data_IF_357934940753
#
_entry.id   IF_357934940753
#
_cell.length_a   1.000
_cell.length_b   1.000
_cell.length_c   1.000
_cell.angle_alpha   90.00
_cell.angle_beta   90.00
_cell.angle_gamma   90.00
#
_symmetry.space_group_name_H-M   'P 1'
#
loop_
_entity.id
_entity.type
_entity.pdbx_description
1 polymer ?
#
# COMPACT_ATOMS: atom_id res chain seq x y z
N UNK A 1 3.66 -4.43 18.00
CA UNK A 1 2.80 -3.52 18.56
C UNK A 1 2.41 -4.38 19.89
N UNK A 2 1.73 -3.23 20.88
CA UNK A 2 1.38 -3.59 21.84
C UNK A 2 -0.71 -3.83 21.93
N UNK A 3 -0.84 -5.10 22.23
CA UNK A 3 -1.85 -5.38 22.41
C UNK A 3 -3.17 -4.94 23.40
N UNK A 4 -1.80 -4.58 24.51
CA UNK A 4 -2.99 -4.54 25.60
C UNK A 4 -3.99 -4.01 25.86
N UNK A 5 -3.75 -2.73 24.92
CA UNK A 5 -4.75 -1.40 24.95
C UNK A 5 -6.07 -1.95 24.03
N UNK A 6 -6.09 -2.85 23.00
CA UNK A 6 -7.27 -3.23 22.42
C UNK A 6 -7.75 -4.45 23.33
N UNK A 7 -6.75 -5.36 24.21
CA UNK A 7 -8.17 -6.19 24.42
C UNK A 7 -8.56 -5.40 26.02
N UNK A 8 -7.88 -4.62 26.50
CA UNK A 8 -8.63 -3.50 27.78
C UNK A 8 -10.04 -2.94 27.12
N UNK A 9 -9.64 -2.40 25.85
CA UNK A 9 -11.16 -1.77 25.63
C UNK A 9 -11.78 -2.88 24.65
N UNK A 10 -11.50 -3.93 24.83
CA UNK A 10 -12.60 -4.74 24.27
C UNK A 10 -13.01 -5.60 25.56
N UNK A 11 -12.44 -5.63 25.96
CA UNK A 11 -13.18 -5.95 27.62
C UNK A 11 -14.03 -5.23 28.39
N UNK A 12 -13.94 -3.61 28.28
CA UNK A 12 -14.17 -2.95 28.36
C UNK A 12 -15.87 -2.78 27.32
N UNK A 13 -15.89 -2.49 26.17
CA UNK A 13 -16.68 -2.33 25.60
C UNK A 13 -18.11 -3.53 25.52
N UNK A 14 -17.36 -4.72 25.65
CA UNK A 14 -18.16 -6.19 25.07
C UNK A 14 -18.07 -6.35 26.06
N UNK A 15 -17.63 -7.13 27.65
CA UNK A 15 -17.66 -7.66 28.74
C UNK A 15 -17.07 -8.93 28.49
N UNK A 16 -16.03 -9.51 27.23
CA UNK A 16 -15.87 -10.67 26.90
C UNK A 16 -14.50 -10.41 26.41
N UNK A 17 -13.89 -12.10 26.30
CA UNK A 17 -12.32 -12.05 25.16
C UNK A 17 -12.63 -12.37 23.97
N UNK A 18 -11.79 -11.79 23.18
CA UNK A 18 -12.36 -11.95 21.41
C UNK A 18 -10.93 -13.16 21.31
N UNK A 19 -10.43 -12.98 19.67
CA UNK A 19 -9.40 -13.40 19.38
C UNK A 19 -8.37 -12.85 18.58
N UNK A 20 -7.08 -12.71 18.85
CA UNK A 20 -6.78 -11.71 17.44
C UNK A 20 -5.98 -11.78 16.17
N UNK A 21 -6.64 -10.96 15.40
CA UNK A 21 -5.95 -10.88 14.28
C UNK A 21 -4.88 -10.01 13.95
N UNK A 22 -4.31 -9.91 13.39
CA UNK A 22 -3.38 -8.84 12.45
C UNK A 22 -3.40 -8.54 10.85
N UNK A 23 -2.81 -7.44 10.74
CA UNK A 23 -2.49 -7.62 8.62
C UNK A 23 -1.49 -6.68 8.77
N UNK A 24 -0.18 -6.99 8.56
CA UNK A 24 0.66 -5.49 7.92
C UNK A 24 0.42 -4.87 6.85
N UNK A 25 0.82 -3.45 7.22
CA UNK A 25 0.72 -2.42 6.22
C UNK A 25 2.14 -2.95 5.12
N UNK A 26 2.49 -2.33 3.68
CA UNK A 26 3.44 -2.28 2.98
C UNK A 26 4.05 -1.83 2.79
N UNK A 27 5.53 -2.05 2.27
CA UNK A 27 6.61 -0.80 1.58
C UNK A 27 6.06 -1.34 0.08
N UNK A 28 6.47 -0.71 -1.20
CA UNK A 28 6.49 -0.89 -2.35
C UNK A 28 8.17 -0.33 -2.83
N UNK A 29 9.20 -1.22 -3.30
CA UNK A 29 10.57 -0.90 -3.52
C UNK A 29 10.52 -0.45 -4.76
N UNK A 30 9.97 -0.81 -6.12
CA UNK A 30 9.61 -0.02 -7.30
C UNK A 30 8.49 -0.66 -7.95
N UNK A 31 7.86 -0.16 -8.97
CA UNK A 31 7.28 -0.67 -9.27
C UNK A 31 5.01 -0.07 -9.22
N UNK A 32 5.14 1.74 -9.22
CA UNK A 32 4.11 2.63 -8.41
C UNK A 32 3.26 2.40 -9.66
N UNK A 33 1.91 2.93 -9.56
CA UNK A 33 0.69 2.53 -10.42
C UNK A 33 1.47 1.95 -11.70
N UNK A 34 1.51 0.70 -11.46
CA UNK A 34 1.72 -0.55 -12.59
C UNK A 34 0.36 -1.60 -12.69
N UNK A 35 0.19 -1.65 -10.98
CA UNK A 35 -1.13 -2.95 -11.07
C UNK A 35 -2.50 -2.63 -11.53
N UNK A 36 -3.03 -1.30 -11.73
CA UNK A 36 -4.20 -1.25 -12.43
C UNK A 36 -3.86 -1.57 -13.87
N UNK A 37 -2.29 -1.26 -14.25
CA UNK A 37 -2.19 -1.56 -15.98
C UNK A 37 -1.78 -2.64 -16.13
N UNK A 38 -2.30 -4.10 -14.97
CA UNK A 38 -1.53 -5.58 -15.30
C UNK A 38 0.02 -5.37 -15.40
N UNK A 39 0.43 -4.44 -14.95
CA UNK A 39 1.94 -4.42 -14.59
C UNK A 39 2.28 -5.59 -13.42
N UNK A 40 3.68 -5.00 -13.42
CA UNK A 40 4.64 -5.38 -12.39
C UNK A 40 4.80 -4.68 -11.11
N UNK A 41 4.26 -5.03 -10.37
CA UNK A 41 5.02 -4.61 -8.69
C UNK A 41 5.97 -5.37 -7.83
N UNK A 42 6.36 -4.65 -6.49
CA UNK A 42 7.66 -5.66 -5.98
C UNK A 42 7.42 -5.03 -4.87
N UNK A 43 6.23 -5.18 -3.72
CA UNK A 43 6.35 -4.56 -2.62
C UNK A 43 6.96 -5.66 -1.59
N UNK A 44 6.99 -5.23 -0.60
CA UNK A 44 7.16 -6.46 0.95
C UNK A 44 6.11 -5.81 2.14
N UNK A 45 5.49 -6.73 2.83
CA UNK A 45 4.65 -6.28 4.45
C UNK A 45 5.73 -5.76 5.17
N UNK A 46 5.45 -5.22 6.45
CA UNK A 46 6.45 -4.66 7.09
C UNK A 46 6.07 -4.45 7.73
N UNK A 47 6.62 -4.87 9.20
CA UNK A 47 6.39 -4.35 10.98
C UNK A 47 5.29 -3.84 12.06
N UNK A 48 4.67 -2.82 10.47
CA UNK A 48 3.78 -2.16 11.31
C UNK A 48 2.65 -2.92 10.14
N UNK A 49 1.00 -2.83 11.50
CA UNK A 49 0.23 -3.67 11.48
C UNK A 49 -1.05 -2.81 12.21
N UNK A 50 -2.25 -3.50 11.63
CA UNK A 50 -3.75 -3.73 11.98
C UNK A 50 -3.60 -4.89 12.81
N UNK A 51 -4.15 -4.35 14.09
CA UNK A 51 -4.87 -5.68 15.15
C UNK A 51 -6.18 -5.13 15.17
N UNK A 52 -6.65 -6.00 15.49
CA UNK A 52 -8.07 -6.64 15.90
C UNK A 52 -8.20 -7.76 16.71
N UNK A 53 -8.71 -7.43 17.53
CA UNK A 53 -9.61 -8.82 18.81
C UNK A 53 -11.17 -8.32 18.24
N UNK A 54 -11.63 -10.22 18.13
CA UNK A 54 -12.97 -10.36 17.69
C UNK A 54 -13.47 -11.48 18.01
N UNK A 55 -14.65 -11.11 18.71
CA UNK A 55 -16.05 -12.02 18.92
C UNK A 55 -17.05 -12.11 18.89
N UNK A 56 -17.50 -13.33 18.16
CA UNK A 56 -18.78 -13.82 17.62
C UNK A 56 -19.85 -13.26 18.81
N UNK A 57 -20.45 -12.92 18.13
CA UNK A 57 -21.94 -12.32 19.18
C UNK A 57 -23.40 -13.01 18.98
N UNK A 58 -23.41 -13.57 18.29
CA UNK A 58 -24.73 -14.62 17.94
C UNK A 58 -25.98 -13.71 17.62
N UNK A 59 -25.93 -12.73 16.89
CA UNK A 59 -26.60 -11.55 16.20
C UNK A 59 -26.50 -11.34 14.68
N UNK A 60 -27.08 -10.71 14.34
CA UNK A 60 -26.74 -10.44 12.79
C UNK A 60 -26.33 -8.75 12.85
N UNK A 61 -25.85 -8.60 13.91
CA UNK A 61 -25.09 -7.13 14.22
C UNK A 61 -23.53 -7.00 14.05
N UNK A 62 -22.84 -6.26 13.87
CA UNK A 62 -21.30 -5.84 13.45
C UNK A 62 -21.43 -4.63 14.62
N UNK A 63 -20.59 -4.83 15.82
CA UNK A 63 -20.23 -3.96 16.54
C UNK A 63 -19.23 -3.88 17.12
N UNK A 64 -18.59 -2.44 16.37
CA UNK A 64 -16.80 -2.45 16.36
C UNK A 64 -16.41 -0.55 16.78
N UNK A 65 -15.04 -0.57 17.84
CA UNK A 65 -14.60 0.01 18.21
C UNK A 65 -13.50 0.36 17.90
N UNK A 66 -12.80 1.84 16.78
CA UNK A 66 -11.97 2.45 16.76
C UNK A 66 -11.00 2.75 17.98
N UNK A 67 -9.64 2.12 18.31
CA UNK A 67 -9.50 2.60 19.46
C UNK A 67 -8.28 3.72 19.45
N UNK A 68 -7.91 3.77 18.59
CA UNK A 68 -7.17 4.83 18.00
C UNK A 68 -8.15 6.22 17.94
N UNK A 69 -9.22 5.90 17.63
CA UNK A 69 -10.22 7.27 17.48
C UNK A 69 -10.90 7.71 18.47
N UNK A 70 -10.98 6.67 19.52
CA UNK A 70 -12.22 6.61 20.38
C UNK A 70 -13.30 6.70 19.70
N UNK A 71 -13.69 5.93 18.59
CA UNK A 71 -15.10 5.98 18.55
C UNK A 71 -15.44 4.91 17.66
N UNK A 72 -16.96 4.55 17.79
CA UNK A 72 -17.91 3.68 17.87
C UNK A 72 -18.72 3.56 16.42
N UNK A 73 -19.02 2.37 16.19
CA UNK A 73 -19.89 2.31 14.87
C UNK A 73 -20.44 0.49 15.13
N UNK A 74 -21.83 0.72 14.83
CA UNK A 74 -22.27 -0.42 14.30
C UNK A 74 -23.31 -0.16 13.41
N UNK A 75 -23.35 -1.82 12.44
CA UNK A 75 -24.16 -1.73 11.38
C UNK A 75 -24.70 -3.36 10.98
N UNK A 76 -25.99 -3.35 10.55
CA UNK A 76 -26.73 -4.70 10.24
C UNK A 76 -26.10 -5.24 8.79
N UNK A 77 -25.92 -6.83 9.11
CA UNK A 77 -24.97 -7.27 7.95
C UNK A 77 -26.11 -7.20 6.72
N UNK A 78 -27.19 -7.20 6.83
CA UNK A 78 -27.87 -7.15 6.06
C UNK A 78 -28.53 -5.50 5.76
N UNK A 79 -27.98 -4.34 6.29
CA UNK A 79 -27.98 -3.19 5.80
C UNK A 79 -27.47 -3.21 4.28
N UNK A 80 -28.40 -2.23 3.32
CA UNK A 80 -27.59 -1.89 2.34
C UNK A 80 -26.65 -0.56 2.05
N UNK A 81 -26.59 0.61 3.14
CA UNK A 81 -25.92 1.31 3.73
C UNK A 81 -25.53 1.47 4.08
N UNK A 82 -23.90 2.00 3.22
CA UNK A 82 -22.53 1.71 4.52
C UNK A 82 -22.67 3.06 5.93
N UNK A 83 -21.46 2.49 7.24
CA UNK A 83 -21.93 3.32 7.95
C UNK A 83 -21.40 4.92 7.65
N UNK A 84 -21.86 5.98 8.31
CA UNK A 84 -21.45 7.36 7.79
C UNK A 84 -19.81 7.55 8.59
N UNK A 85 -19.34 6.92 9.11
CA UNK A 85 -17.93 6.63 10.05
C UNK A 85 -17.09 6.19 8.88
N UNK A 86 -15.92 6.89 8.16
CA UNK A 86 -15.59 6.28 6.78
C UNK A 86 -14.28 4.76 7.21
N UNK A 87 -14.16 5.09 8.35
CA UNK A 87 -13.34 3.62 8.95
C UNK A 87 -13.99 2.91 8.75
N UNK A 88 -15.27 2.84 9.02
CA UNK A 88 -16.18 1.67 9.53
C UNK A 88 -16.80 0.95 8.33
N UNK A 89 -16.32 1.97 6.94
CA UNK A 89 -16.70 1.43 5.73
C UNK A 89 -16.19 0.18 5.27
N UNK A 90 -14.76 0.09 5.30
CA UNK A 90 -13.85 -0.97 5.18
C UNK A 90 -14.33 -2.23 6.04
N UNK A 91 -14.98 -2.47 7.06
CA UNK A 91 -15.51 -3.54 7.53
C UNK A 91 -16.70 -3.98 7.19
N UNK A 92 -17.60 -2.39 6.93
CA UNK A 92 -19.24 -2.98 6.14
C UNK A 92 -18.49 -3.92 4.66
N UNK A 93 -17.66 -3.06 4.04
CA UNK A 93 -17.40 -3.46 2.77
C UNK A 93 -16.81 -5.12 2.74
N UNK A 94 -15.86 -5.29 3.15
CA UNK A 94 -15.31 -6.80 3.48
C UNK A 94 -16.60 -7.85 3.78
N UNK A 95 -17.49 -6.92 4.99
CA UNK A 95 -18.61 -8.22 4.96
C UNK A 95 -19.59 -8.34 3.88
N UNK A 96 -19.58 -7.54 3.26
CA UNK A 96 -20.74 -7.29 1.71
C UNK A 96 -19.89 -7.97 1.06
N UNK A 97 -18.62 -7.66 0.54
CA UNK A 97 -18.15 -8.19 -0.33
C UNK A 97 -17.58 -10.16 -0.40
N UNK A 98 -17.36 -10.33 0.96
CA UNK A 98 -17.82 -11.79 1.38
C UNK A 98 -19.21 -12.66 1.23
N UNK A 99 -20.13 -11.95 1.35
CA UNK A 99 -21.38 -12.17 1.09
C UNK A 99 -21.81 -12.33 0.08
N UNK A 100 -21.68 -11.08 -0.61
CA UNK A 100 -21.31 -11.23 -2.64
C UNK A 100 -20.62 -12.67 -3.32
N UNK A 101 -20.14 -12.92 -2.14
CA UNK A 101 -19.35 -14.54 -2.80
C UNK A 101 -19.55 -15.66 -2.38
N UNK A 102 -21.14 -15.64 -1.78
CA UNK A 102 -21.75 -17.19 -1.00
C UNK A 102 -21.51 -16.97 0.20
N UNK A 103 -20.18 -16.12 1.12
CA UNK A 103 -19.85 -16.60 2.53
C UNK A 103 -20.71 -16.23 3.08
N UNK A 104 -20.96 -17.25 3.87
CA UNK A 104 -22.07 -16.86 5.31
C UNK A 104 -21.42 -16.74 6.82
N UNK A 105 -21.89 -15.18 7.17
CA UNK A 105 -21.01 -14.60 8.58
C UNK A 105 -22.29 -14.35 9.40
N UNK A 106 -21.97 -14.36 10.48
CA UNK A 106 -22.78 -13.59 11.58
C UNK A 106 -22.42 -12.39 12.27
N UNK A 107 -22.94 -11.88 12.92
CA UNK A 107 -22.90 -10.66 13.57
C UNK A 107 -21.23 -10.88 14.56
N UNK A 108 -20.63 -9.90 15.24
CA UNK A 108 -19.78 -10.00 15.61
C UNK A 108 -18.76 -8.42 16.68
N UNK A 109 -18.65 -8.45 17.62
CA UNK A 109 -17.81 -7.68 18.37
C UNK A 109 -16.31 -7.28 17.49
N UNK A 110 -15.99 -6.10 17.51
CA UNK A 110 -14.48 -5.89 17.34
C UNK A 110 -13.57 -4.65 17.98
N UNK A 111 -12.81 -4.60 18.63
CA UNK A 111 -11.97 -3.60 18.88
C UNK A 111 -10.55 -3.93 18.03
N UNK A 112 -9.83 -2.43 17.43
CA UNK A 112 -8.75 -2.57 16.75
C UNK A 112 -8.01 -1.55 16.63
N UNK A 113 -6.95 -1.49 16.53
CA UNK A 113 -6.25 -0.47 16.33
C UNK A 113 -4.90 -0.48 15.69
N UNK A 114 -4.16 0.54 15.25
CA UNK A 114 -2.74 0.27 14.21
C UNK A 114 -2.10 1.00 14.66
N UNK A 115 -0.43 0.61 14.25
CA UNK A 115 0.33 1.11 13.87
C UNK A 115 0.86 1.50 12.57
N UNK A 116 0.39 1.63 11.29
CA UNK A 116 0.55 2.24 10.45
C UNK A 116 0.23 3.70 10.19
N UNK A 117 1.15 4.24 9.70
CA UNK A 117 0.78 5.74 9.92
C UNK A 117 -0.01 5.87 8.70
N UNK A 118 -1.16 6.21 8.88
CA UNK A 118 -2.49 7.24 8.30
C UNK A 118 -1.90 8.13 7.38
N UNK A 119 -2.12 8.09 6.07
CA UNK A 119 -1.82 8.93 5.03
C UNK A 119 -0.40 8.82 4.85
N UNK A 120 0.52 8.11 5.44
CA UNK A 120 1.93 7.67 4.78
C UNK A 120 2.36 6.94 3.44
N UNK A 121 1.45 6.61 3.21
CA UNK A 121 1.66 5.67 2.17
C UNK A 121 1.54 4.33 2.39
N UNK A 122 1.89 3.50 3.74
CA UNK A 122 2.04 2.39 3.88
C UNK A 122 0.69 1.38 4.00
N UNK A 123 -0.98 1.42 3.26
CA UNK A 123 -1.52 0.93 2.95
C UNK A 123 -2.18 0.75 4.34
N UNK A 124 -2.66 1.88 5.12
CA UNK A 124 -3.30 1.28 6.65
C UNK A 124 -4.74 1.15 5.87
N UNK A 125 -5.20 0.91 5.12
CA UNK A 125 -6.25 0.71 4.37
C UNK A 125 -6.48 -0.77 4.12
N UNK A 126 -5.53 -1.37 3.51
CA UNK A 126 -5.38 -2.44 2.99
C UNK A 126 -5.33 -3.49 4.05
N UNK A 127 -4.32 -3.11 5.19
CA UNK A 127 -3.89 -3.46 6.08
C UNK A 127 -5.37 -3.55 7.22
N UNK A 128 -5.99 -3.15 7.43
CA UNK A 128 -7.70 -3.25 7.94
C UNK A 128 -8.71 -4.02 7.63
N UNK A 129 -8.74 -4.02 6.04
CA UNK A 129 -9.63 -4.67 5.24
C UNK A 129 -8.72 -6.16 5.34
N UNK A 130 -7.77 -6.36 5.04
CA UNK A 130 -6.86 -7.75 5.16
C UNK A 130 -6.74 -8.10 6.82
N UNK A 131 -6.61 -7.77 7.51
CA UNK A 131 -7.41 -8.00 8.99
C UNK A 131 -8.61 -8.76 9.27
N UNK A 132 -9.54 -8.07 8.40
CA UNK A 132 -10.80 -8.70 8.70
C UNK A 132 -11.49 -9.64 7.62
N UNK A 133 -10.80 -9.55 6.48
CA UNK A 133 -11.02 -10.38 5.43
C UNK A 133 -10.04 -12.03 6.13
N UNK A 134 -9.06 -11.95 6.59
CA UNK A 134 -8.71 -13.33 7.23
C UNK A 134 -9.73 -13.92 8.57
N UNK A 135 -9.67 -12.78 9.33
CA UNK A 135 -10.22 -13.01 10.53
C UNK A 135 -11.50 -13.93 10.27
N UNK A 136 -12.15 -12.97 9.37
CA UNK A 136 -14.03 -13.57 8.97
C UNK A 136 -13.66 -14.75 8.39
N UNK A 137 -12.62 -15.25 7.74
CA UNK A 137 -12.34 -16.25 6.62
C UNK A 137 -12.20 -17.99 7.59
N UNK A 138 -11.29 -17.46 8.96
CA UNK A 138 -10.64 -18.27 9.76
C UNK A 138 -12.26 -18.78 11.00
N UNK A 139 -12.73 -17.72 11.45
CA UNK A 139 -13.80 -17.66 12.42
C UNK A 139 -15.32 -18.19 12.10
N UNK A 140 -15.30 -18.14 11.10
CA UNK A 140 -16.48 -19.24 10.04
C UNK A 140 -16.25 -20.23 9.35
N UNK A 141 -14.75 -20.50 9.32
CA UNK A 141 -14.70 -22.08 8.42
C UNK A 141 -14.95 -21.44 6.75
N UNK A 142 -14.67 -20.28 5.76
CA UNK A 142 -14.95 -20.19 4.54
C UNK A 142 -14.41 -20.64 3.42
N UNK A 143 -13.20 -21.36 3.68
CA UNK A 143 -12.39 -21.55 3.14
C UNK A 143 -11.93 -20.49 1.45
N UNK A 144 -12.37 -19.44 1.86
CA UNK A 144 -11.64 -18.48 1.21
C UNK A 144 -9.49 -18.27 0.92
N UNK A 145 -9.58 -18.73 -0.60
CA UNK A 145 -7.99 -18.45 -0.56
C UNK A 145 -7.78 -17.38 -0.53
N UNK A 146 -6.25 -17.22 -0.44
CA UNK A 146 -5.17 -15.80 -0.11
C UNK A 146 -5.05 -14.76 -1.44
N UNK A 147 -5.76 -15.07 -2.20
CA UNK A 147 -5.58 -14.27 -3.51
C UNK A 147 -7.57 -13.63 -3.82
N UNK A 148 -8.60 -14.51 -2.90
CA UNK A 148 -9.47 -14.02 -3.04
C UNK A 148 -10.07 -13.30 -1.99
N UNK A 149 -8.69 -13.20 -1.08
CA UNK A 149 -8.83 -12.26 -0.07
C UNK A 149 -8.49 -10.77 0.19
N UNK A 150 -7.59 -11.01 -0.85
CA UNK A 150 -7.19 -9.61 -1.36
C UNK A 150 -7.71 -9.07 -2.46
N UNK A 151 -8.25 -9.41 -2.60
CA UNK A 151 -9.82 -9.17 -3.77
C UNK A 151 -11.06 -8.41 -3.15
N UNK A 152 -11.79 -9.22 -2.16
CA UNK A 152 -12.03 -8.82 -1.13
C UNK A 152 -11.91 -7.60 -0.64
N UNK A 153 -10.52 -7.30 -0.51
CA UNK A 153 -10.22 -5.72 0.21
C UNK A 153 -10.19 -4.79 -0.84
N UNK A 154 -9.92 -5.25 -2.04
CA UNK A 154 -9.91 -4.59 -3.27
C UNK A 154 -11.08 -4.40 -3.74
N UNK A 155 -12.16 -4.68 -3.64
CA UNK A 155 -13.14 -4.84 -3.94
C UNK A 155 -14.27 -4.13 -2.98
N UNK A 156 -13.78 -3.84 -1.80
CA UNK A 156 -14.12 -2.77 -0.59
C UNK A 156 -14.02 -1.62 -0.95
N UNK A 157 -12.34 -1.16 -1.40
CA UNK A 157 -11.82 0.33 -1.61
C UNK A 157 -12.84 0.70 -3.07
N UNK A 158 -13.06 -0.55 -3.61
CA UNK A 158 -13.91 0.35 -5.15
C UNK A 158 -15.34 0.19 -5.12
N UNK A 159 -16.29 0.10 -4.47
CA UNK A 159 -17.39 -0.25 -4.38
C UNK A 159 -17.93 0.40 -2.70
N UNK A 160 -16.97 0.95 -2.32
CA UNK A 160 -17.25 1.34 -0.81
C UNK A 160 -16.66 2.46 -0.11
N UNK A 161 -15.45 2.25 -0.57
CA UNK A 161 -13.88 3.67 -0.09
C UNK A 161 -14.35 4.92 -1.57
N UNK A 162 -14.42 3.91 -2.58
CA UNK A 162 -14.66 5.16 -3.90
C UNK A 162 -13.15 5.11 -4.06
N UNK A 163 -12.32 4.65 -4.17
CA UNK A 163 -10.86 4.21 -4.89
C UNK A 163 -10.84 3.22 -5.58
N UNK A 164 -10.39 3.54 -7.47
CA UNK A 164 -10.10 2.72 -7.96
C UNK A 164 -8.83 1.83 -7.95
N UNK A 165 -8.32 1.37 -7.08
CA UNK A 165 -7.11 0.80 -6.65
C UNK A 165 -6.52 -0.50 -7.49
N UNK A 166 -5.56 -0.63 -7.22
CA UNK A 166 -5.22 -1.76 -8.08
C UNK A 166 -4.81 -2.83 -6.64
N UNK A 167 -4.33 -4.04 -7.47
CA UNK A 167 -4.31 -5.55 -6.22
C UNK A 167 -3.06 -5.26 -5.28
N UNK A 168 -1.93 -4.60 -5.52
CA UNK A 168 -0.79 -4.46 -4.93
C UNK A 168 -0.75 -4.58 -3.22
N UNK A 169 -1.18 -3.88 -2.97
CA UNK A 169 -1.68 -3.10 -1.26
C UNK A 169 -1.99 -4.30 -0.35
N UNK A 170 -3.23 -4.99 -0.97
CA UNK A 170 -3.54 -6.34 -0.21
C UNK A 170 -3.55 -7.27 -0.64
N UNK A 171 -3.03 -7.65 -1.87
CA UNK A 171 -1.85 -8.56 -1.65
C UNK A 171 -0.61 -8.71 -1.10
N UNK A 172 -0.21 -7.15 -1.10
CA UNK A 172 1.14 -7.14 0.19
C UNK A 172 0.91 -7.78 1.49
N UNK A 173 -0.37 -7.02 2.00
CA UNK A 173 -0.81 -7.35 3.43
C UNK A 173 -1.33 -8.58 3.50
N UNK A 174 -1.97 -9.29 2.49
CA UNK A 174 -2.05 -10.84 2.71
C UNK A 174 -1.01 -12.25 2.34
N UNK A 175 -0.24 -11.58 1.64
CA UNK A 175 0.72 -12.77 1.15
C UNK A 175 2.49 -12.62 1.66
N UNK A 176 2.43 -11.84 2.55
CA UNK A 176 3.89 -11.13 2.93
C UNK A 176 4.60 -12.25 3.69
N UNK A 177 5.81 -12.01 3.61
CA UNK A 177 6.69 -13.27 4.38
C UNK A 177 7.87 -12.28 4.93
N UNK A 178 8.36 -12.48 5.90
CA UNK A 178 9.25 -12.05 6.68
C UNK A 178 10.76 -12.56 5.96
N UNK A 179 11.34 -11.66 5.72
CA UNK A 179 12.56 -11.00 4.59
C UNK A 179 12.37 -11.28 3.40
N UNK A 180 11.39 -11.29 2.33
CA UNK A 180 10.99 -11.76 1.40
C UNK A 180 10.39 -10.28 0.98
N UNK A 181 11.18 -9.61 -0.17
CA UNK A 181 10.00 -8.80 -0.99
C UNK A 181 9.30 -9.48 -2.37
N UNK A 182 8.33 -9.63 -2.84
CA UNK A 182 7.70 -10.32 -3.41
C UNK A 182 7.15 -9.16 -5.11
N UNK A 183 7.77 -10.08 -6.16
CA UNK A 183 7.31 -9.50 -7.80
C UNK A 183 5.77 -10.32 -8.06
N UNK A 184 4.88 -9.24 -8.26
CA UNK A 184 3.54 -9.85 -8.57
C UNK A 184 3.41 -9.32 -10.28
N UNK A 185 2.89 -10.55 -10.83
CA UNK A 185 2.54 -10.01 -12.43
C UNK A 185 0.69 -10.10 -11.97
N UNK A 186 0.58 -8.43 -12.18
CA UNK A 186 -1.06 -8.21 -12.01
C UNK A 186 -1.73 -8.40 -12.31
N UNK A 187 -1.36 -9.48 -14.23
CA UNK A 187 -2.22 -9.15 -15.45
C UNK A 187 -2.30 -10.96 -14.76
N UNK A 188 -1.63 -11.81 -14.74
CA UNK A 188 -1.83 -13.40 -14.18
C UNK A 188 -1.79 -13.81 -13.41
N UNK A 189 -1.51 -12.92 -12.04
CA UNK A 189 -1.47 -13.19 -10.63
C UNK A 189 -0.34 -13.96 -10.31
N UNK A 190 0.54 -14.23 -10.73
CA UNK A 190 2.06 -15.16 -10.83
C UNK A 190 2.63 -13.77 -9.88
N UNK A 191 3.28 -14.52 -8.82
CA UNK A 191 4.39 -14.33 -8.10
C UNK A 191 5.24 -14.64 -7.51
N UNK A 192 6.68 -14.37 -6.99
CA UNK A 192 8.07 -14.92 -6.50
C UNK A 192 8.54 -13.95 -5.71
N UNK A 193 8.68 -14.83 -4.64
CA UNK A 193 9.44 -14.12 -3.22
C UNK A 193 10.77 -13.66 -4.40
N UNK A 194 11.87 -12.85 -3.72
CA UNK A 194 12.89 -12.36 -3.35
C UNK A 194 13.72 -11.81 -2.33
N UNK A 195 14.30 -12.61 -2.01
CA UNK A 195 15.26 -12.59 -0.46
C UNK A 195 15.77 -11.01 -0.42
N UNK A 196 15.20 -10.22 1.06
CA UNK A 196 15.86 -9.12 0.98
C UNK A 196 16.21 -8.74 2.31
N UNK A 197 17.01 -8.52 2.71
CA UNK A 197 17.81 -8.17 3.70
C UNK A 197 19.06 -7.32 3.66
N UNK A 198 18.57 -6.02 2.93
CA UNK A 198 19.96 -5.08 2.71
C UNK A 198 20.50 -5.09 3.73
N UNK A 199 20.24 -4.54 5.22
CA UNK A 199 21.66 -4.61 6.16
C UNK A 199 22.62 -5.65 6.20
N UNK A 200 22.51 -7.29 5.54
CA UNK A 200 23.46 -7.84 5.31
C UNK A 200 24.28 -7.46 4.27
N UNK A 201 23.77 -6.88 3.77
CA UNK A 201 24.97 -5.83 2.26
C UNK A 201 25.31 -4.45 2.85
N UNK A 202 25.20 -3.74 4.02
CA UNK A 202 25.41 -2.91 4.18
C UNK A 202 24.75 -2.03 4.15
N UNK A 203 23.42 -2.07 3.67
CA UNK A 203 22.28 -0.53 3.43
C UNK A 203 21.33 -0.59 4.34
N UNK A 204 19.99 0.46 4.63
CA UNK A 204 19.16 0.54 5.80
C UNK A 204 18.05 1.01 4.44
N UNK A 205 17.08 0.64 4.80
CA UNK A 205 15.68 0.91 4.48
C UNK A 205 14.90 1.87 5.33
N UNK A 206 14.75 2.99 4.73
CA UNK A 206 14.56 4.42 5.89
C UNK A 206 13.08 4.63 4.96
N UNK A 207 12.02 5.29 5.75
CA UNK A 207 10.29 6.02 5.03
C UNK A 207 10.86 6.81 5.18
N UNK A 208 10.90 8.77 4.71
CA UNK A 208 10.69 9.41 5.33
C UNK A 208 9.34 10.53 5.01
N UNK A 209 8.20 10.64 6.01
CA UNK A 209 7.44 11.40 5.75
C UNK A 209 7.42 12.62 5.32
N UNK A 210 6.37 13.09 4.69
CA UNK A 210 6.70 14.70 4.14
C UNK A 210 5.73 15.27 5.57
N UNK A 211 4.49 14.54 5.92
CA UNK A 211 3.41 15.05 6.65
C UNK A 211 2.29 15.79 5.61
N UNK A 212 2.60 15.55 4.50
CA UNK A 212 1.90 16.13 3.85
C UNK A 212 0.61 15.06 3.44
N UNK A 213 -0.75 15.56 3.60
CA UNK A 213 -1.59 14.69 3.61
C UNK A 213 -2.37 15.00 2.77
N UNK A 214 -3.00 13.59 1.56
CA UNK A 214 -3.92 13.77 0.43
C UNK A 214 -4.95 12.69 1.26
N UNK A 215 -6.21 13.19 0.76
CA UNK A 215 -7.14 11.99 0.57
C UNK A 215 -7.38 11.59 -1.33
N UNK A 216 -7.23 9.98 -0.78
CA UNK A 216 -7.08 9.77 -2.18
C UNK A 216 -8.57 9.73 -3.30
N UNK A 217 -9.52 9.69 -1.81
CA UNK A 217 -10.72 9.65 -2.17
C UNK A 217 -11.09 11.03 -3.06
N UNK A 218 -11.64 10.64 -4.54
CA UNK A 218 -12.33 11.86 -5.50
C UNK A 218 -11.05 12.84 -5.70
N UNK A 219 -9.88 11.98 -5.76
CA UNK A 219 -8.20 12.20 -6.22
C UNK A 219 -8.08 12.23 -7.67
N UNK A 220 -6.79 13.31 -8.21
CA UNK A 220 -6.48 12.95 -9.28
C UNK A 220 -5.63 11.55 -9.54
N UNK A 221 -5.81 10.52 -8.37
CA UNK A 221 -5.50 9.43 -8.29
C UNK A 221 -6.43 8.58 -9.93
N UNK A 222 -7.92 8.41 -9.42
CA UNK A 222 -8.39 8.09 -10.70
C UNK A 222 -8.25 8.89 -12.17
N UNK A 223 -8.13 9.89 -12.25
CA UNK A 223 -7.62 10.37 -13.27
C UNK A 223 -6.43 9.50 -14.00
N UNK A 224 -5.47 9.27 -13.10
CA UNK A 224 -4.00 8.78 -13.68
C UNK A 224 -4.23 6.95 -13.90
N UNK A 225 -5.21 6.58 -13.40
CA UNK A 225 -5.60 5.46 -13.85
C UNK A 225 -6.84 5.41 -15.43
N UNK A 226 -7.42 6.56 -15.60
CA UNK A 226 -8.23 6.76 -16.85
C UNK A 226 -7.44 7.27 -17.61
N UNK A 227 -6.18 8.10 -17.40
CA UNK A 227 -5.43 8.69 -18.81
C UNK A 227 -4.66 7.06 -19.57
N UNK A 228 -4.37 6.30 -18.47
CA UNK A 228 -4.09 4.77 -18.63
C UNK A 228 -4.83 4.15 -19.57
N UNK A 229 -6.29 4.16 -19.49
CA UNK A 229 -7.08 3.16 -19.72
C UNK A 229 -7.30 3.72 -21.57
N UNK A 230 -7.38 5.00 -21.31
CA UNK A 230 -7.73 5.68 -23.05
C UNK A 230 -6.13 5.29 -24.09
N UNK A 231 -5.12 5.56 -23.39
CA UNK A 231 -4.06 5.21 -23.97
C UNK A 231 -4.02 3.41 -24.21
N UNK A 232 -4.12 3.15 -23.87
CA UNK A 232 -4.41 1.30 -23.84
C UNK A 232 -5.55 1.13 -24.81
N UNK A 233 -6.37 1.32 -24.84
CA UNK A 233 -7.82 1.78 -25.80
C UNK A 233 -7.45 2.24 -27.14
N UNK A 234 -6.52 3.10 -26.84
CA UNK A 234 -6.01 3.64 -28.21
C UNK A 234 -4.89 2.49 -29.22
N UNK A 235 -4.04 1.95 -28.47
CA UNK A 235 -3.42 0.51 -29.15
C UNK A 235 -3.92 -0.85 -28.84
N UNK A 236 -5.44 -0.64 -29.14
CA UNK A 236 -5.90 -1.68 -28.79
C UNK A 236 -5.66 -2.75 -27.86
N UNK A 237 -5.17 -2.36 -26.70
CA UNK A 237 -4.96 -3.56 -25.64
C UNK A 237 -5.88 -2.99 -24.54
N UNK A 238 -6.03 -4.30 -23.52
CA UNK A 238 -6.91 -4.11 -22.14
C UNK A 238 -5.85 -3.08 -21.10
N UNK A 239 -4.76 -3.41 -20.91
CA UNK A 239 -3.80 -2.73 -20.14
C UNK A 239 -2.44 -2.01 -20.46
N UNK A 240 -1.85 -1.11 -20.17
CA UNK A 240 -0.60 -1.07 -21.09
C UNK A 240 0.70 -2.07 -20.65
N UNK A 241 0.17 -2.70 -19.78
CA UNK A 241 1.70 -3.89 -19.75
C UNK A 241 1.55 -4.70 -21.65
N UNK A 242 2.95 -4.43 -21.46
CA UNK A 242 3.36 -5.54 -22.72
C UNK A 242 3.21 -4.01 -24.06
N UNK A 243 2.59 -2.54 -23.64
CA UNK A 243 3.06 -1.86 -24.40
C UNK A 243 4.85 -1.55 -24.58
N UNK A 244 4.98 -0.95 -26.38
CA UNK A 244 6.48 -0.49 -26.10
C UNK A 244 6.43 1.10 -26.17
N UNK A 245 7.63 1.86 -26.29
CA UNK A 245 7.96 2.80 -26.57
C UNK A 245 7.80 3.19 -28.19
N UNK A 246 8.11 2.45 -28.77
CA UNK A 246 7.56 2.10 -30.59
C UNK A 246 6.39 2.14 -30.32
N UNK A 247 5.02 1.91 -30.51
CA UNK A 247 3.80 1.64 -30.36
C UNK A 247 3.38 3.19 -29.54
N UNK A 248 4.00 3.39 -28.36
CA UNK A 248 3.37 5.02 -28.00
C UNK A 248 3.55 6.07 -28.85
N UNK A 249 5.21 5.97 -29.37
CA UNK A 249 5.69 6.89 -30.05
C UNK A 249 4.52 7.38 -31.29
N UNK A 250 4.22 5.94 -32.12
CA UNK A 250 3.53 5.96 -32.74
C UNK A 250 2.31 6.06 -33.21
N UNK A 251 1.35 6.50 -32.22
CA UNK A 251 0.56 6.98 -31.64
C UNK A 251 0.21 8.44 -31.03
N UNK A 252 1.57 8.82 -30.60
CA UNK A 252 1.81 10.61 -30.38
C UNK A 252 0.52 11.15 -31.04
N UNK A 253 0.20 11.54 -31.71
CA UNK A 253 -0.51 12.56 -32.72
C UNK A 253 -2.03 11.96 -32.42
N UNK A 254 -2.49 10.78 -31.55
CA UNK A 254 -3.95 10.63 -31.36
C UNK A 254 -3.94 10.62 -29.90
N UNK A 255 -3.33 11.20 -29.22
CA UNK A 255 -3.27 11.36 -27.76
C UNK A 255 -3.07 12.60 -27.42
N UNK A 256 -3.39 12.71 -25.92
CA UNK A 256 -3.16 14.03 -25.21
C UNK A 256 -1.54 13.79 -24.92
N UNK A 257 -1.03 15.29 -24.98
CA UNK A 257 0.70 15.30 -24.32
C UNK A 257 0.14 14.55 -22.68
N UNK A 258 0.10 14.86 -22.18
CA UNK A 258 -0.47 14.73 -20.70
C UNK A 258 -0.82 12.95 -20.81
N UNK A 259 -1.64 12.48 -21.67
CA UNK A 259 -2.02 10.98 -21.84
C UNK A 259 -0.45 10.55 -22.22
N UNK A 260 0.27 10.79 -23.01
CA UNK A 260 1.85 10.31 -23.72
C UNK A 260 2.57 10.48 -22.62
N UNK A 261 2.80 11.49 -21.94
CA UNK A 261 3.92 11.37 -20.74
C UNK A 261 3.40 10.43 -19.60
N UNK A 262 2.47 9.90 -19.07
CA UNK A 262 1.67 9.31 -18.02
C UNK A 262 1.84 7.73 -18.48
N UNK A 263 1.40 7.64 -19.94
CA UNK A 263 1.73 6.01 -20.77
C UNK A 263 3.52 5.77 -20.70
N UNK A 264 3.90 6.74 -20.68
CA UNK A 264 5.56 6.68 -20.74
C UNK A 264 6.44 6.54 -19.64
N UNK A 265 5.77 6.97 -18.65
CA UNK A 265 6.38 6.55 -17.70
C UNK A 265 6.00 5.00 -17.11
N UNK A 266 4.36 4.78 -17.08
CA UNK A 266 4.42 2.93 -16.90
C UNK A 266 5.11 1.92 -17.40
N UNK A 267 5.09 2.58 -18.77
CA UNK A 267 5.62 1.58 -19.95
C UNK A 267 7.28 1.25 -19.60
N UNK A 268 7.52 2.62 -19.46
CA UNK A 268 9.17 2.40 -18.40
C UNK A 268 9.36 1.80 -17.19
N UNK A 269 8.15 2.22 -16.32
CA UNK A 269 7.99 1.16 -15.18
C UNK A 269 8.16 -0.14 -14.74
N UNK A 270 7.36 -0.58 -15.71
CA UNK A 270 7.21 -1.79 -16.16
C UNK A 270 9.01 -2.58 -16.02
N UNK A 271 9.72 -2.18 -16.99
CA UNK A 271 11.36 -2.36 -17.43
C UNK A 271 11.90 -1.91 -15.99
N UNK A 272 12.03 -0.69 -15.28
CA UNK A 272 12.78 -0.85 -14.10
C UNK A 272 12.64 -2.02 -12.80
N UNK A 273 10.81 -2.63 -12.42
CA UNK A 273 10.92 -3.41 -11.83
C UNK A 273 11.29 -4.57 -12.27
N UNK A 274 11.67 -5.20 -13.74
CA UNK A 274 12.43 -6.17 -14.17
C UNK A 274 13.91 -5.81 -13.42
N UNK A 275 14.48 -4.67 -13.90
CA UNK A 275 15.46 -4.54 -13.86
C UNK A 275 16.12 -4.55 -12.51
N UNK A 276 15.22 -4.06 -11.25
CA UNK A 276 15.53 -4.37 -10.00
C UNK A 276 15.22 -5.77 -9.66
N UNK A 277 14.42 -6.65 -9.85
CA UNK A 277 14.49 -8.06 -9.86
C UNK A 277 15.75 -8.79 -10.18
N UNK A 278 16.39 -8.26 -11.27
CA UNK A 278 17.71 -9.21 -11.71
C UNK A 278 18.74 -8.49 -11.19
N UNK A 279 19.04 -6.94 -10.60
CA UNK A 279 19.96 -5.97 -9.77
C UNK A 279 20.28 -7.53 -8.49
N UNK A 280 19.02 -7.38 -7.56
CA UNK A 280 18.97 -8.15 -6.64
C UNK A 280 19.41 -9.46 -6.20
N UNK A 281 19.32 -10.32 -7.33
CA UNK A 281 19.95 -11.71 -7.63
C UNK A 281 21.06 -11.73 -7.63
N UNK A 282 21.80 -10.45 -8.17
CA UNK A 282 23.08 -10.01 -7.74
C UNK A 282 23.87 -9.21 -6.77
N UNK A 283 22.71 -8.55 -5.60
CA UNK A 283 23.42 -8.28 -4.69
C UNK A 283 23.92 -6.51 -5.10
N UNK A 284 22.82 -6.43 -6.05
CA UNK A 284 23.39 -5.00 -6.71
C UNK A 284 22.53 -3.97 -6.55
N UNK A 285 22.45 -3.35 -5.58
CA UNK A 285 22.00 -2.37 -4.92
C UNK A 285 22.27 -0.93 -5.22
N UNK A 286 23.32 -0.99 -5.87
CA UNK A 286 23.52 0.25 -6.84
C UNK A 286 22.53 0.65 -7.72
N UNK A 287 22.35 -0.52 -8.83
CA UNK A 287 21.35 -0.41 -9.78
C UNK A 287 19.98 -0.42 -9.09
N UNK A 288 19.54 -1.05 -8.37
CA UNK A 288 18.60 -0.83 -7.63
C UNK A 288 17.86 0.81 -7.27
N UNK A 289 18.89 1.23 -6.53
CA UNK A 289 18.81 2.97 -6.01
C UNK A 289 19.20 3.61 -7.30
N UNK A 290 19.91 3.06 -8.14
CA UNK A 290 19.52 4.33 -9.87
C UNK A 290 18.19 4.30 -10.29
N UNK A 291 17.09 3.46 -9.92
CA UNK A 291 15.94 2.86 -10.70
C UNK A 291 15.22 3.45 -9.46
N UNK A 292 15.41 3.58 -8.46
CA UNK A 292 14.28 4.23 -7.41
C UNK A 292 14.21 5.41 -8.22
N UNK A 293 15.46 5.95 -8.27
CA UNK A 293 15.49 7.39 -8.64
C UNK A 293 14.76 7.87 -10.01
N UNK A 294 15.14 7.04 -11.14
CA UNK A 294 14.32 7.05 -11.92
C UNK A 294 12.99 7.28 -11.69
N UNK A 295 12.21 6.66 -11.26
CA UNK A 295 11.11 6.26 -10.75
C UNK A 295 10.65 7.39 -10.27
N UNK A 296 11.21 7.89 -9.28
CA UNK A 296 10.67 9.30 -8.11
C UNK A 296 10.71 10.29 -9.58
N UNK A 297 11.79 10.07 -10.77
CA UNK A 297 11.24 11.84 -11.23
C UNK A 297 10.37 11.33 -12.38
N UNK A 298 10.31 10.02 -12.89
CA UNK A 298 9.09 9.68 -13.42
C UNK A 298 7.82 10.00 -13.23
N UNK A 299 7.73 9.06 -11.90
CA UNK A 299 6.24 9.97 -10.93
C UNK A 299 6.22 11.45 -10.77
N UNK A 300 7.35 12.31 -10.55
CA UNK A 300 6.93 13.61 -10.41
C UNK A 300 7.08 14.26 -11.50
N UNK A 301 7.75 14.08 -12.75
CA UNK A 301 8.04 14.93 -14.70
C UNK A 301 6.63 14.56 -14.77
N UNK A 302 6.31 13.27 -15.47
CA UNK A 302 5.75 12.34 -16.50
C UNK A 302 4.18 11.95 -15.57
N UNK A 303 4.26 11.81 -14.39
CA UNK A 303 2.73 11.26 -13.80
C UNK A 303 2.46 12.58 -12.90
N UNK A 304 3.22 13.25 -12.73
CA UNK A 304 2.75 14.30 -11.80
C UNK A 304 1.86 14.16 -10.45
N UNK A 305 2.79 13.00 -10.16
CA UNK A 305 1.85 12.65 -8.30
C UNK A 305 2.79 13.00 -7.36
N UNK A 306 4.04 13.74 -7.63
CA UNK A 306 4.26 14.67 -6.77
C UNK A 306 4.16 15.39 -5.91
N UNK A 307 4.60 15.79 -5.15
CA UNK A 307 4.54 17.33 -4.33
C UNK A 307 6.32 17.95 -4.40
N UNK A 308 5.80 19.33 -3.58
CA UNK A 308 7.36 19.78 -3.86
C UNK A 308 8.16 19.55 -2.47
N UNK A 309 7.35 18.93 -1.38
CA UNK A 309 8.27 18.63 -0.37
C UNK A 309 9.02 17.22 -0.47
N UNK A 310 7.74 16.18 -1.29
CA UNK A 310 9.23 14.86 -1.94
C UNK A 310 9.94 14.96 -2.51
N UNK A 311 9.59 15.65 -3.34
CA UNK A 311 10.68 16.23 -4.41
C UNK A 311 11.91 16.95 -3.95
N UNK A 312 11.70 17.50 -2.46
CA UNK A 312 12.64 18.23 -1.96
C UNK A 312 13.37 16.58 -1.30
N UNK A 313 12.70 15.99 -0.52
CA UNK A 313 13.39 14.90 -0.01
C UNK A 313 13.77 13.93 -0.26
N UNK A 314 13.91 13.88 -1.62
CA UNK A 314 14.67 12.83 -2.82
C UNK A 314 16.15 14.12 -3.57
N UNK A 315 15.58 14.77 -3.47
CA UNK A 315 16.66 15.72 -3.79
C UNK A 315 17.85 16.03 -2.46
N UNK A 316 17.62 16.05 -1.00
CA UNK A 316 18.22 16.29 -0.37
C UNK A 316 18.86 14.55 0.11
N UNK A 317 18.49 13.64 -0.24
CA UNK A 317 18.70 12.34 -0.28
C UNK A 317 19.98 12.06 -1.24
N UNK A 318 19.67 12.27 -2.51
CA UNK A 318 20.87 12.49 -3.79
C UNK A 318 21.77 13.29 -3.17
N UNK A 319 22.10 14.07 -2.60
CA UNK A 319 22.92 15.29 -1.99
C UNK A 319 23.68 15.00 -0.97
N UNK A 320 23.31 13.84 -0.48
CA UNK A 320 23.65 13.11 0.69
C UNK A 320 24.39 12.25 0.75
N UNK A 321 24.15 11.46 -0.85
CA UNK A 321 24.86 10.24 -1.36
C UNK A 321 24.36 9.32 -1.32
N UNK A 322 23.01 8.94 -1.12
CA UNK A 322 22.00 8.24 -0.73
C UNK A 322 21.75 7.39 -2.18
N UNK A 323 21.39 6.53 -1.50
CA UNK A 323 22.16 4.81 -3.05
C UNK A 323 20.35 5.02 -3.43
N UNK A 324 19.41 5.17 -2.86
CA UNK A 324 18.36 5.17 -3.86
C UNK A 324 17.53 6.23 -3.26
N UNK A 325 16.37 6.94 -3.57
CA UNK A 325 15.44 7.84 -3.11
C UNK A 325 14.06 7.86 -3.76
N UNK A 326 12.89 7.65 -3.35
CA UNK A 326 11.72 7.58 -4.31
C UNK A 326 10.46 7.50 -3.61
N UNK A 327 9.39 8.45 -4.55
CA UNK A 327 7.78 8.31 -4.06
C UNK A 327 7.59 6.84 -3.60
N UNK A 328 6.62 7.06 -2.46
CA UNK A 328 6.20 5.63 -2.00
C UNK A 328 4.47 5.39 -2.30
N UNK A 329 3.83 4.68 -2.70
CA UNK A 329 2.57 4.47 -2.79
C UNK A 329 2.26 5.78 -4.13
N UNK A 330 0.29 5.71 -3.88
CA UNK A 330 -0.26 6.47 -5.06
C UNK A 330 0.40 7.81 -5.41
N UNK A 331 1.32 8.46 -4.03
CA UNK A 331 1.97 9.85 -4.01
C UNK A 331 0.85 11.10 -3.92
N UNK A 332 0.99 12.01 -4.16
CA UNK A 332 0.62 13.82 -3.84
C UNK A 332 0.72 13.68 -2.09
N UNK A 333 1.68 13.29 -1.59
CA UNK A 333 2.04 13.46 0.04
C UNK A 333 2.42 11.97 0.34
N UNK A 334 2.98 11.97 1.60
CA UNK A 334 3.04 10.73 2.40
C UNK A 334 4.52 10.50 2.13
N UNK A 335 5.39 9.24 2.39
CA UNK A 335 6.88 9.31 2.08
C UNK A 335 7.40 9.05 1.15
N UNK A 336 8.72 9.15 1.17
CA UNK A 336 9.64 8.59 0.42
C UNK A 336 10.42 7.43 0.72
N UNK A 337 10.56 6.05 0.15
CA UNK A 337 11.09 5.16 0.42
C UNK A 337 12.64 5.63 -0.03
N UNK A 338 14.02 5.67 0.80
CA UNK A 338 14.84 5.22 0.75
C UNK A 338 16.23 4.29 1.09
N UNK A 339 16.91 3.77 0.25
CA UNK A 339 17.72 2.75 0.58
C UNK A 339 19.40 3.33 0.87
N UNK A 340 19.56 3.76 1.74
CA UNK A 340 21.14 4.04 2.38
C UNK A 340 22.18 3.56 3.14
N UNK A 341 23.37 3.44 2.13
CA UNK A 341 24.49 2.70 2.98
C UNK A 341 24.49 3.17 4.59
N UNK A 342 24.96 2.20 5.07
CA UNK A 342 24.71 2.56 6.87
C UNK A 342 25.62 2.98 7.45
N UNK A 343 27.18 3.58 6.34
CA UNK A 343 27.74 4.37 6.65
C UNK A 343 26.86 5.96 6.53
N UNK A 344 26.62 6.21 5.63
CA UNK A 344 25.28 7.55 5.72
C UNK A 344 24.24 7.74 6.42
N UNK A 345 23.89 6.86 7.16
CA UNK A 345 22.21 6.63 7.70
C UNK A 345 22.20 8.03 8.91
N UNK A 346 23.18 8.32 9.64
CA UNK A 346 23.26 9.03 10.38
C UNK A 346 23.16 10.66 9.83
N UNK A 347 24.27 10.98 9.17
CA UNK A 347 24.10 12.01 8.66
C UNK A 347 23.29 12.33 7.51
N UNK A 348 22.18 11.26 6.82
CA UNK A 348 21.26 11.77 5.65
C UNK A 348 20.29 11.71 7.07
N UNK A 349 19.66 11.17 7.47
CA UNK A 349 18.87 11.83 8.60
C UNK A 349 18.86 12.75 9.36
N UNK A 350 19.99 13.29 9.65
CA UNK A 350 20.58 15.07 10.49
C UNK A 350 20.21 15.81 9.55
N UNK A 351 20.68 15.60 8.10
CA UNK A 351 20.84 16.44 7.35
C UNK A 351 18.94 16.52 6.53
N UNK A 352 18.50 15.97 6.46
CA UNK A 352 17.01 16.04 5.91
C UNK A 352 16.23 16.39 6.57
N UNK A 353 16.16 15.99 8.14
CA UNK A 353 15.70 16.93 9.13
C UNK A 353 15.72 18.63 9.63
N UNK A 354 17.30 18.59 9.20
CA UNK A 354 17.69 20.16 9.54
C UNK A 354 16.85 21.11 8.15
N UNK A 355 16.91 20.38 7.20
CA UNK A 355 16.68 20.90 6.06
C UNK A 355 15.61 21.20 5.34
N UNK A 356 14.44 20.02 5.74
CA UNK A 356 13.55 20.40 5.46
C UNK A 356 12.35 21.16 6.66
N UNK A 357 12.46 21.28 8.10
CA UNK A 357 12.51 21.75 9.06
C UNK A 357 12.75 23.69 8.49
N UNK A 358 14.05 23.70 8.46
CA UNK A 358 14.14 25.15 7.68
C UNK A 358 13.46 25.68 6.72
N UNK A 359 12.90 24.61 5.71
CA UNK A 359 12.24 24.97 4.60
C UNK A 359 10.65 24.84 4.66
N UNK A 360 10.33 23.99 5.28
CA UNK A 360 8.78 24.22 6.02
C UNK A 360 8.58 24.15 7.19
N UNK A 361 9.08 24.23 7.92
CA UNK A 361 9.01 24.73 9.61
C UNK A 361 8.55 23.28 10.44
N UNK A 362 8.34 22.35 9.49
CA UNK A 362 8.27 21.08 10.47
C UNK A 362 9.50 20.20 10.17
N UNK A 363 9.67 19.11 11.17
CA UNK A 363 10.43 18.09 10.34
C UNK A 363 10.06 17.05 10.11
N UNK A 364 10.77 16.19 9.13
CA UNK A 364 10.34 15.11 8.37
C UNK A 364 9.63 13.77 9.46
N UNK A 365 8.70 12.74 9.36
CA UNK A 365 8.79 12.06 10.11
C UNK A 365 9.83 10.55 9.82
N UNK A 366 10.60 9.85 10.49
CA UNK A 366 11.54 8.77 10.20
C UNK A 366 10.43 7.28 10.74
N UNK A 367 10.65 6.88 9.61
CA UNK A 367 10.13 5.10 10.12
C UNK A 367 11.23 4.22 9.44
N UNK A 368 12.00 3.58 10.20
CA UNK A 368 12.26 2.05 10.11
C UNK A 368 11.47 1.35 9.35
N UNK A 369 11.81 0.46 8.33
CA UNK A 369 10.85 -1.08 8.66
C UNK A 369 11.47 -1.93 8.42
N UNK A 370 11.21 -3.09 8.90
CA UNK A 370 11.48 -4.47 8.58
C UNK A 370 10.11 -5.37 7.70
N UNK A 371 10.81 -5.89 7.10
CA UNK A 371 9.99 -7.12 5.91
C UNK A 371 9.61 -8.39 7.06
N UNK A 372 8.35 -8.13 6.84
CA UNK A 372 7.08 -8.90 7.87
C UNK A 372 6.10 -9.87 7.46
N UNK A 373 5.87 -10.73 7.92
CA UNK A 373 5.05 -11.99 7.71
C UNK A 373 2.93 -11.17 7.08
N UNK A 374 2.54 -11.26 6.65
CA UNK A 374 1.22 -11.04 6.23
C UNK A 374 0.28 -11.37 6.97
N UNK A 375 -1.37 -11.42 6.68
CA UNK A 375 -2.58 -11.39 7.70
C UNK A 375 -1.89 -12.48 8.15
N UNK A 376 -2.81 -12.70 9.50
CA UNK A 376 -2.45 -14.49 10.29
C UNK A 376 -3.51 -13.44 11.95
N UNK A 377 -3.58 -14.97 12.31
CA UNK A 377 -4.24 -15.21 13.59
C UNK A 377 -2.72 -14.46 14.79
N UNK A 378 -2.94 -14.38 15.41
CA UNK A 378 -1.93 -14.18 16.54
C UNK A 378 -2.11 -14.52 17.93
#
# INVERSE_FOLDING_TARGET
MDVTRINEKFLEKFGVQGELFTSPGRINLIGEHTDYNGGFVFPGAIDRAMVAEIKLNGTNRVRTYAVDLDDYAEFGLNEEDAPEASWARYIFGVCREIQKRGGVIAGFDTAFSGDVPLGAGMSSSAALESTFANALNELFGLGIDRFELARIGQSTEHNYCGVKCGIMDQFASVFGKAGYLMRLDCRSMEFEYFPFDPEQHGYKLVLLDSVVKHELVGSPYNDRRASCERVAAVLGQEFLRGATMEQLEAIKDKISEEDYMRARYVIGEERRVLDVCEALKCDDYETVGERMYETHWGMSKDYEVSCEELDFLATVAKECGVTGSRIMGGGFGGCTINLVKTELYDNFIATAKAKFLEKYGHEPKVYSVVISDGARRI
#
